data_IF_266097841479
#
_entry.id   IF_266097841479
#
_cell.length_a   1.000
_cell.length_b   1.000
_cell.length_c   1.000
_cell.angle_alpha   90.00
_cell.angle_beta   90.00
_cell.angle_gamma   90.00
#
_symmetry.space_group_name_H-M   'P 1'
#
loop_
_entity.id
_entity.type
_entity.pdbx_description
1 polymer ?
#
# COMPACT_ATOMS: atom_id res chain seq x y z
N UNK A 1 -5.68 -13.99 -9.83
CA UNK A 1 -6.06 -12.33 -9.85
C UNK A 1 -6.70 -12.00 -10.77
N UNK A 2 -7.38 -11.86 -11.77
CA UNK A 2 -7.64 -10.74 -12.63
C UNK A 2 -7.28 -9.80 -12.91
N UNK A 3 -6.08 -9.54 -13.30
CA UNK A 3 -5.49 -8.19 -14.05
C UNK A 3 -6.10 -8.07 -14.86
N UNK A 4 -6.89 -7.28 -15.39
CA UNK A 4 -7.22 -6.76 -17.13
C UNK A 4 -6.43 -6.00 -18.28
N UNK A 5 -5.28 -5.52 -17.23
CA UNK A 5 -4.43 -4.98 -18.47
C UNK A 5 -2.60 -5.83 -17.54
N UNK A 6 -2.15 -6.90 -18.02
CA UNK A 6 -1.24 -7.35 -17.47
C UNK A 6 0.01 -6.64 -18.20
N UNK A 7 0.72 -6.73 -17.23
CA UNK A 7 2.03 -5.84 -17.82
C UNK A 7 2.88 -7.00 -18.61
N UNK A 8 3.48 -7.33 -19.33
CA UNK A 8 4.57 -8.07 -19.76
C UNK A 8 6.19 -7.79 -19.14
N UNK A 9 6.85 -8.53 -18.54
CA UNK A 9 7.86 -8.61 -17.96
C UNK A 9 8.78 -9.98 -18.61
N UNK A 10 10.18 -9.88 -18.65
CA UNK A 10 11.02 -10.67 -18.61
C UNK A 10 12.14 -11.01 -17.80
N UNK A 11 11.95 -12.42 -16.79
CA UNK A 11 12.74 -12.81 -15.83
C UNK A 11 14.57 -13.22 -16.49
N UNK A 12 15.59 -12.16 -16.22
CA UNK A 12 16.78 -13.10 -16.75
C UNK A 12 17.30 -13.63 -15.95
N UNK A 13 18.35 -14.84 -16.25
CA UNK A 13 19.02 -15.26 -15.89
C UNK A 13 20.17 -15.17 -14.35
N UNK A 14 20.14 -13.60 -14.29
CA UNK A 14 20.70 -12.81 -13.07
C UNK A 14 19.18 -12.55 -12.09
N UNK A 15 18.36 -12.52 -12.19
CA UNK A 15 17.01 -12.70 -11.25
C UNK A 15 16.76 -11.19 -11.67
N UNK A 16 17.04 -10.99 -12.71
CA UNK A 16 16.49 -9.29 -13.20
C UNK A 16 15.52 -9.38 -13.64
N UNK A 17 14.16 -8.43 -13.47
CA UNK A 17 12.82 -8.14 -14.22
C UNK A 17 13.04 -6.82 -15.16
N UNK A 18 12.90 -6.96 -16.48
CA UNK A 18 12.66 -5.76 -17.52
C UNK A 18 11.40 -5.82 -18.37
N UNK A 19 11.05 -4.98 -18.37
CA UNK A 19 9.92 -4.64 -18.66
C UNK A 19 9.94 -3.91 -20.44
N UNK A 20 11.31 -3.93 -21.31
CA UNK A 20 11.02 -3.60 -22.52
C UNK A 20 11.01 -5.47 -23.15
N UNK A 21 10.40 -5.11 -24.37
CA UNK A 21 10.72 -6.21 -25.27
C UNK A 21 12.11 -6.58 -25.17
N UNK A 22 12.80 -7.64 -25.07
CA UNK A 22 13.75 -7.76 -25.03
C UNK A 22 14.50 -8.84 -25.82
N UNK A 23 13.56 -9.10 -26.63
CA UNK A 23 13.76 -10.50 -27.47
C UNK A 23 15.33 -10.64 -28.66
N UNK A 24 16.11 -9.45 -28.20
CA UNK A 24 17.52 -9.27 -28.41
C UNK A 24 18.71 -9.63 -27.52
N UNK A 25 17.87 -10.36 -26.05
CA UNK A 25 18.90 -10.58 -24.79
C UNK A 25 18.83 -11.77 -25.25
N UNK A 26 19.44 -12.44 -24.98
CA UNK A 26 19.83 -14.19 -24.85
C UNK A 26 19.96 -14.60 -23.23
N UNK A 27 19.88 -13.76 -22.46
CA UNK A 27 20.07 -14.10 -20.90
C UNK A 27 17.88 -14.22 -20.58
N UNK A 28 17.26 -14.15 -21.53
CA UNK A 28 15.73 -14.01 -20.55
C UNK A 28 15.70 -15.68 -20.55
N UNK A 29 14.78 -16.05 -19.13
CA UNK A 29 14.49 -17.41 -18.70
C UNK A 29 12.96 -17.57 -19.31
N UNK A 30 12.07 -16.36 -18.49
CA UNK A 30 10.52 -16.97 -19.06
C UNK A 30 9.95 -15.17 -19.11
N UNK A 31 8.93 -15.62 -19.90
CA UNK A 31 8.20 -14.36 -19.50
C UNK A 31 7.20 -14.18 -18.61
N UNK A 32 7.06 -13.22 -17.76
CA UNK A 32 6.04 -13.13 -16.79
C UNK A 32 4.91 -12.15 -17.30
N UNK A 33 3.98 -12.43 -16.99
CA UNK A 33 2.70 -11.92 -16.58
C UNK A 33 2.35 -10.96 -15.31
N UNK A 34 2.65 -9.64 -14.66
CA UNK A 34 2.52 -8.99 -14.40
C UNK A 34 1.27 -7.94 -13.90
N UNK A 35 0.90 -7.82 -12.61
CA UNK A 35 -0.49 -7.30 -12.42
C UNK A 35 -0.12 -5.50 -12.40
N UNK A 36 -1.10 -4.84 -13.74
CA UNK A 36 -0.81 -3.64 -13.82
C UNK A 36 -0.95 -2.39 -12.75
N UNK A 37 -1.38 -2.85 -11.59
CA UNK A 37 -1.36 -2.07 -10.54
C UNK A 37 -2.54 -1.09 -10.42
N UNK A 38 -3.08 -0.85 -11.83
CA UNK A 38 -4.11 0.55 -11.66
C UNK A 38 -5.79 0.27 -12.10
N UNK A 39 -5.78 -1.76 -12.98
CA UNK A 39 -6.97 -1.68 -13.49
C UNK A 39 -7.94 -1.66 -11.62
N UNK A 40 -9.67 -1.79 -12.19
CA UNK A 40 -10.13 -2.09 -10.98
C UNK A 40 -10.19 -3.30 -10.76
N UNK A 41 -9.61 -4.67 -11.16
CA UNK A 41 -9.07 -5.79 -10.65
C UNK A 41 -8.25 -5.87 -10.05
N UNK A 42 -7.36 -4.95 -10.02
CA UNK A 42 -5.90 -4.95 -9.33
C UNK A 42 -6.13 -4.12 -8.21
N UNK A 43 -7.06 -3.30 -8.01
CA UNK A 43 -7.45 -2.12 -7.11
C UNK A 43 -8.31 -2.88 -6.19
N UNK A 44 -8.52 -3.75 -6.45
CA UNK A 44 -10.03 -4.58 -5.39
C UNK A 44 -8.61 -5.55 -4.55
N UNK A 45 -8.22 -6.14 -5.64
CA UNK A 45 -7.52 -7.49 -5.12
C UNK A 45 -6.71 -6.50 -4.12
N UNK A 46 -5.96 -5.61 -4.01
CA UNK A 46 -5.21 -4.55 -3.02
C UNK A 46 -6.05 -4.62 -1.98
N UNK A 47 -7.29 -4.27 -1.86
CA UNK A 47 -8.14 -3.88 -0.85
C UNK A 47 -8.56 -5.30 0.08
N UNK A 48 -9.11 -6.54 -1.00
CA UNK A 48 -9.06 -7.61 -0.28
C UNK A 48 -7.79 -7.64 0.39
N UNK A 49 -6.54 -7.53 0.24
CA UNK A 49 -5.16 -8.03 0.94
C UNK A 49 -4.79 -6.71 2.35
N UNK A 50 -5.80 -5.68 1.98
CA UNK A 50 -5.26 -5.12 3.24
C UNK A 50 -6.76 -4.83 4.28
N UNK A 51 -7.82 -5.95 3.64
CA UNK A 51 -8.30 -6.11 4.40
C UNK A 51 -8.44 -7.16 5.70
N UNK A 52 -7.56 -8.52 4.70
CA UNK A 52 -7.33 -9.65 5.66
C UNK A 52 -5.97 -9.33 6.52
N UNK A 53 -5.08 -8.05 6.17
CA UNK A 53 -4.40 -7.61 6.89
C UNK A 53 -4.64 -7.20 8.16
N UNK A 54 -5.85 -6.29 7.69
CA UNK A 54 -6.29 -5.41 9.44
C UNK A 54 -7.45 -6.63 10.08
N UNK A 55 -8.14 -7.73 9.60
CA UNK A 55 -8.51 -9.12 10.23
C UNK A 55 -7.65 -9.57 10.79
N UNK A 56 -6.08 -9.81 10.42
CA UNK A 56 -4.82 -10.32 11.04
C UNK A 56 -4.52 -9.40 12.43
N UNK A 57 -4.37 -8.58 12.03
CA UNK A 57 -4.11 -7.42 13.04
C UNK A 57 -5.07 -7.21 14.53
N UNK A 58 -6.51 -7.38 13.81
CA UNK A 58 -7.36 -6.73 14.95
C UNK A 58 -7.49 -8.30 15.42
N UNK A 59 -7.37 -9.55 15.23
CA UNK A 59 -7.64 -10.80 15.98
C UNK A 59 -6.35 -11.35 17.13
N UNK A 60 -5.33 -10.01 17.16
CA UNK A 60 -4.26 -10.22 17.69
C UNK A 60 -4.41 -9.16 18.72
N UNK A 61 -5.33 -8.41 18.87
CA UNK A 61 -5.76 -7.97 20.07
C UNK A 61 -7.43 -7.67 20.32
N UNK A 62 -7.03 -7.81 22.05
CA UNK A 62 -8.46 -7.93 22.52
C UNK A 62 -9.51 -6.05 22.24
N UNK A 63 -8.99 -5.27 22.13
CA UNK A 63 -9.62 -4.01 21.90
C UNK A 63 -9.29 -3.17 20.79
N UNK A 64 -10.02 -3.27 19.85
CA UNK A 64 -9.64 -2.47 18.09
C UNK A 64 -10.75 -1.22 18.69
N UNK A 65 -10.26 -0.45 18.18
CA UNK A 65 -11.12 0.67 17.15
C UNK A 65 -10.50 1.06 16.14
N UNK A 66 -12.37 1.39 15.22
CA UNK A 66 -11.82 2.43 14.54
C UNK A 66 -12.17 3.99 14.42
N UNK A 67 -11.11 4.70 14.22
CA UNK A 67 -10.81 6.23 14.74
C UNK A 67 -11.14 7.05 13.23
N UNK A 68 -11.90 8.21 13.58
CA UNK A 68 -11.71 9.33 12.17
C UNK A 68 -11.23 10.30 12.50
N UNK A 69 -10.05 10.88 12.37
CA UNK A 69 -9.40 12.06 12.40
C UNK A 69 -9.78 12.99 11.60
N UNK A 70 -10.76 14.18 11.62
CA UNK A 70 -11.20 15.38 11.42
C UNK A 70 -10.37 16.60 11.45
N UNK A 71 -10.45 17.35 10.97
CA UNK A 71 -9.64 19.12 10.86
C UNK A 71 -10.73 19.94 11.42
N UNK A 72 -10.99 20.66 12.88
CA UNK A 72 -11.38 21.63 12.63
C UNK A 72 -11.22 22.74 12.12
N UNK A 73 -12.67 23.37 11.41
CA UNK A 73 -12.94 24.73 10.77
C UNK A 73 -11.45 25.71 10.79
N UNK A 74 -11.52 25.77 12.04
CA UNK A 74 -10.07 27.30 11.99
C UNK A 74 -8.86 26.49 11.81
N UNK A 75 -8.23 25.28 11.23
CA UNK A 75 -7.43 24.93 10.97
C UNK A 75 -7.30 23.77 9.69
N UNK A 76 -7.96 23.93 8.85
CA UNK A 76 -8.33 23.59 7.27
C UNK A 76 -6.98 24.02 6.68
N UNK A 77 -6.43 22.83 6.05
CA UNK A 77 -5.25 23.29 5.40
C UNK A 77 -5.75 23.82 4.12
N UNK A 78 -4.21 24.27 3.05
CA UNK A 78 -4.88 25.38 2.10
C UNK A 78 -5.74 24.14 0.90
N UNK A 79 -7.00 24.91 -0.04
CA UNK A 79 -8.05 24.09 -0.69
C UNK A 79 -8.54 22.93 0.20
N UNK A 80 -8.50 23.05 1.42
CA UNK A 80 -9.30 21.63 1.57
C UNK A 80 -9.15 19.86 1.64
N UNK A 81 -7.58 20.01 1.39
CA UNK A 81 -6.69 18.89 0.94
C UNK A 81 -6.06 18.42 2.36
N UNK A 82 -6.45 16.80 2.38
CA UNK A 82 -5.52 16.44 3.74
C UNK A 82 -4.11 16.61 3.30
N UNK A 83 -3.42 17.00 4.44
CA UNK A 83 -1.70 17.12 4.84
C UNK A 83 -1.45 16.10 5.30
N UNK A 84 -0.78 15.40 4.35
CA UNK A 84 -0.01 13.90 5.27
C UNK A 84 1.16 14.33 6.23
N UNK A 85 1.38 14.94 6.26
CA UNK A 85 2.69 15.77 7.25
C UNK A 85 1.67 15.83 8.56
N UNK A 86 0.67 16.33 8.95
CA UNK A 86 0.06 16.45 10.07
C UNK A 86 -0.47 15.39 10.57
N UNK A 87 -0.79 14.34 9.49
CA UNK A 87 -1.31 12.85 10.23
C UNK A 87 -0.09 12.55 10.77
N UNK A 88 1.23 12.50 10.07
CA UNK A 88 2.63 11.90 10.94
C UNK A 88 2.97 12.69 12.36
N UNK A 89 2.82 13.77 12.25
CA UNK A 89 3.10 14.82 13.93
C UNK A 89 2.18 14.59 14.73
N UNK A 90 1.01 14.23 14.37
CA UNK A 90 -0.23 13.55 15.25
C UNK A 90 -0.13 12.47 15.49
N UNK A 91 0.65 11.50 14.68
CA UNK A 91 1.00 10.23 15.62
C UNK A 91 2.35 9.84 16.48
N UNK A 92 3.33 11.10 15.75
CA UNK A 92 4.67 11.46 16.75
C UNK A 92 4.19 11.67 17.96
N UNK A 93 3.39 12.61 18.24
CA UNK A 93 2.78 13.46 19.45
C UNK A 93 1.93 12.25 20.52
N UNK A 94 0.71 11.43 19.60
CA UNK A 94 0.57 10.33 20.28
C UNK A 94 1.50 9.30 20.83
N UNK A 95 2.33 8.75 20.24
CA UNK A 95 3.39 7.70 20.79
C UNK A 95 4.26 8.47 21.86
N UNK A 96 4.39 9.79 21.98
CA UNK A 96 5.29 10.45 22.72
C UNK A 96 4.55 10.38 24.29
N UNK A 97 3.18 10.76 23.98
CA UNK A 97 2.71 10.69 25.02
C UNK A 97 2.13 9.48 25.87
N UNK A 98 2.02 8.43 24.96
CA UNK A 98 1.52 7.11 25.41
C UNK A 98 2.67 6.16 25.93
N UNK A 99 3.90 6.80 26.35
CA UNK A 99 5.51 5.77 26.31
C UNK A 99 5.01 4.20 26.88
N UNK A 100 5.47 2.93 26.00
CA UNK A 100 5.42 2.33 26.17
C UNK A 100 4.34 1.34 25.22
N UNK A 101 3.29 2.03 24.78
CA UNK A 101 2.18 1.53 23.56
C UNK A 101 2.65 1.43 22.21
N UNK A 102 2.57 0.73 21.54
CA UNK A 102 2.67 0.27 20.51
C UNK A 102 1.93 0.83 19.62
N UNK A 103 1.66 1.48 18.96
CA UNK A 103 0.19 1.78 18.16
C UNK A 103 0.98 1.44 16.74
N UNK A 104 0.08 0.68 15.82
CA UNK A 104 0.15 0.35 14.70
C UNK A 104 -0.79 0.89 13.49
N UNK A 105 -0.17 1.18 12.54
CA UNK A 105 -0.92 1.91 11.64
C UNK A 105 -0.93 1.12 10.42
#
# INVERSE_FOLDING_TARGET
MPCFHPLDAWQCSNGDVVFTDSLARNDVIRRLALPCGRCVGCRLERSRQWAVRCMHEASMHMFNSFVTLTYDDDHLPEYNSLNYKHFQDFMKRLRKSHNGVRFRQ
#
